data_IF_348009234509
#
_entry.id   IF_348009234509
#
_cell.length_a   1.000
_cell.length_b   1.000
_cell.length_c   1.000
_cell.angle_alpha   90.00
_cell.angle_beta   90.00
_cell.angle_gamma   90.00
#
_symmetry.space_group_name_H-M   'P 1'
#
loop_
_entity.id
_entity.type
_entity.pdbx_description
1 polymer ?
#
# COMPACT_ATOMS: atom_id res chain seq x y z
N UNK A 1 18.33 50.87 -6.16
CA UNK A 1 17.65 51.37 -5.04
C UNK A 1 16.81 50.83 -5.12
N UNK A 2 16.29 50.02 -4.29
CA UNK A 2 14.74 49.85 -3.86
C UNK A 2 13.86 49.26 -5.26
N UNK A 3 13.01 47.86 -4.97
CA UNK A 3 12.61 47.48 -3.51
C UNK A 3 11.24 46.60 -3.76
N UNK A 4 11.48 45.27 -3.24
CA UNK A 4 10.24 44.63 -2.79
C UNK A 4 8.85 44.31 -3.46
N UNK A 5 8.67 42.76 -3.10
CA UNK A 5 7.22 42.23 -2.91
C UNK A 5 6.56 41.96 -4.68
N UNK A 6 6.12 40.49 -4.83
CA UNK A 6 5.64 39.73 -3.41
C UNK A 6 4.07 40.11 -3.92
N UNK A 7 3.40 38.72 -4.69
CA UNK A 7 1.84 38.48 -4.86
C UNK A 7 1.73 37.65 -5.29
N UNK A 8 1.53 36.28 -5.69
CA UNK A 8 0.34 35.21 -4.89
C UNK A 8 -0.62 34.82 -5.97
N UNK A 9 -1.08 33.48 -5.53
CA UNK A 9 -2.40 32.76 -6.11
C UNK A 9 -2.28 31.49 -6.46
N UNK A 10 -2.29 30.34 -5.91
CA UNK A 10 -3.44 29.88 -4.86
C UNK A 10 -4.68 29.27 -5.18
N UNK A 11 -4.84 27.77 -5.45
CA UNK A 11 -5.93 27.07 -5.34
C UNK A 11 -6.18 25.85 -5.33
N UNK A 12 -6.24 25.40 -3.64
CA UNK A 12 -7.16 24.55 -2.95
C UNK A 12 -7.25 22.95 -3.48
N UNK A 13 -7.03 22.34 -3.13
CA UNK A 13 -7.89 22.18 -1.12
C UNK A 13 -7.77 21.32 0.04
N UNK A 14 -8.00 21.68 0.81
CA UNK A 14 -8.16 20.81 2.01
C UNK A 14 -7.79 19.82 2.38
N UNK A 15 -6.71 19.15 2.99
CA UNK A 15 -6.98 18.25 4.57
C UNK A 15 -6.77 18.83 6.11
N UNK A 16 -8.23 18.80 6.87
CA UNK A 16 -8.05 19.34 8.05
C UNK A 16 -6.85 18.96 9.06
N UNK A 17 -5.86 19.93 9.44
CA UNK A 17 -5.12 20.21 10.47
C UNK A 17 -6.24 19.97 11.83
N UNK A 18 -5.96 18.43 12.41
CA UNK A 18 -7.02 18.20 13.38
C UNK A 18 -5.84 18.45 14.68
N UNK A 19 -5.74 19.68 14.83
CA UNK A 19 -5.28 19.87 16.43
C UNK A 19 -5.07 18.87 17.64
N UNK A 20 -3.89 18.38 17.56
CA UNK A 20 -3.86 17.59 18.37
C UNK A 20 -3.02 18.52 19.69
N UNK A 21 -3.82 18.59 20.51
CA UNK A 21 -3.14 19.16 21.65
C UNK A 21 -2.49 18.41 22.65
N UNK A 22 -1.54 18.63 23.32
CA UNK A 22 -0.71 18.36 24.19
C UNK A 22 -0.36 19.76 25.12
N UNK A 23 -0.68 20.05 26.59
CA UNK A 23 -0.40 21.34 26.97
C UNK A 23 0.79 22.17 27.66
N UNK A 24 2.03 21.15 27.14
CA UNK A 24 3.20 21.47 27.90
C UNK A 24 4.09 22.12 26.98
N UNK A 25 4.08 22.02 25.68
CA UNK A 25 5.36 22.53 24.94
C UNK A 25 4.62 23.70 23.68
N UNK A 26 5.46 25.36 24.40
CA UNK A 26 5.59 26.16 23.39
C UNK A 26 5.44 26.12 22.11
N UNK A 27 4.55 26.53 21.28
CA UNK A 27 4.97 26.11 19.46
C UNK A 27 6.06 25.92 18.68
N UNK A 28 6.70 24.65 18.79
CA UNK A 28 7.96 24.10 18.65
C UNK A 28 7.17 24.04 16.85
N UNK A 29 8.22 24.70 16.27
CA UNK A 29 7.90 24.43 14.41
C UNK A 29 9.18 23.73 13.91
N UNK A 30 9.25 23.23 12.49
CA UNK A 30 9.82 22.65 12.22
C UNK A 30 9.61 24.25 10.92
N UNK A 31 10.78 24.70 10.62
CA UNK A 31 11.64 25.87 9.90
C UNK A 31 12.74 25.54 8.84
N UNK A 32 12.81 26.09 7.98
CA UNK A 32 13.73 26.14 6.45
C UNK A 32 14.46 27.45 6.67
N UNK A 33 15.70 26.87 6.53
CA UNK A 33 16.35 28.41 7.04
C UNK A 33 17.25 28.62 5.39
N UNK A 34 17.61 29.90 5.18
CA UNK A 34 18.52 30.31 4.12
C UNK A 34 19.23 29.01 3.47
N UNK A 35 19.40 27.93 4.12
CA UNK A 35 20.89 27.15 3.87
C UNK A 35 20.06 25.87 3.38
N UNK A 36 18.90 25.89 2.70
CA UNK A 36 17.79 24.72 2.87
C UNK A 36 17.99 23.78 3.99
N UNK A 37 18.27 24.24 5.08
CA UNK A 37 18.32 23.39 6.38
C UNK A 37 17.18 23.61 7.05
N UNK A 38 16.64 22.21 8.10
CA UNK A 38 15.95 22.72 9.02
C UNK A 38 16.25 22.46 10.25
N UNK A 39 15.17 23.28 10.87
CA UNK A 39 15.31 23.36 12.66
C UNK A 39 14.37 23.25 13.03
N UNK A 40 14.51 22.45 14.55
CA UNK A 40 13.21 22.72 15.43
C UNK A 40 13.39 23.74 16.09
N UNK A 41 12.11 24.94 16.25
CA UNK A 41 12.64 26.36 16.55
C UNK A 41 11.13 26.99 17.38
N UNK A 42 11.19 27.51 18.29
CA UNK A 42 10.49 27.96 19.10
C UNK A 42 10.20 29.94 18.69
N UNK A 43 9.07 30.24 19.18
CA UNK A 43 8.80 31.69 19.21
C UNK A 43 8.90 32.35 20.60
N UNK A 44 9.93 33.12 20.31
CA UNK A 44 10.38 34.17 22.20
C UNK A 44 10.51 35.49 21.72
N UNK A 45 9.31 35.95 22.23
CA UNK A 45 9.19 37.52 22.12
C UNK A 45 9.54 37.84 20.48
N UNK A 46 8.76 37.06 19.58
CA UNK A 46 8.74 37.40 17.91
C UNK A 46 9.67 37.30 17.44
N UNK A 47 11.12 36.76 18.43
CA UNK A 47 12.58 36.10 17.36
C UNK A 47 12.23 34.91 17.47
N UNK A 48 12.90 34.02 15.92
CA UNK A 48 12.19 32.33 15.92
C UNK A 48 13.98 32.06 16.64
N UNK A 49 13.97 31.01 17.67
CA UNK A 49 15.41 30.42 18.21
C UNK A 49 15.42 29.37 17.94
N UNK A 50 16.51 28.90 17.42
CA UNK A 50 16.81 27.31 17.34
C UNK A 50 16.81 26.68 18.46
N UNK A 51 16.51 25.39 18.80
CA UNK A 51 16.75 24.68 19.69
C UNK A 51 16.91 23.25 19.89
N UNK A 52 16.79 22.90 18.34
CA UNK A 52 17.77 21.62 18.10
C UNK A 52 19.11 21.91 18.23
N UNK A 53 19.57 23.21 17.80
CA UNK A 53 21.02 23.28 18.63
C UNK A 53 21.92 22.97 16.57
N UNK A 54 21.65 21.77 16.27
CA UNK A 54 21.60 21.47 14.70
C UNK A 54 20.75 22.20 13.76
N UNK A 55 21.24 22.10 12.65
CA UNK A 55 20.81 22.22 11.33
C UNK A 55 20.67 20.77 10.39
N UNK A 56 19.42 20.42 10.21
CA UNK A 56 19.26 19.13 9.90
C UNK A 56 18.67 18.98 7.89
N UNK A 57 19.43 18.07 7.21
CA UNK A 57 19.08 18.37 6.04
C UNK A 57 17.51 18.08 5.62
N UNK A 58 16.99 17.14 6.29
CA UNK A 58 15.28 16.96 6.61
C UNK A 58 15.12 16.76 8.46
N UNK A 59 13.73 17.27 8.60
CA UNK A 59 13.33 16.99 9.61
C UNK A 59 11.80 16.91 9.90
N UNK A 60 11.44 15.63 10.40
CA UNK A 60 9.63 15.52 10.22
C UNK A 60 8.96 15.78 11.76
N UNK A 61 7.52 15.89 11.79
CA UNK A 61 7.26 16.25 13.29
C UNK A 61 6.88 15.48 14.37
N UNK A 62 7.45 15.67 15.36
CA UNK A 62 7.49 14.88 16.79
C UNK A 62 6.05 13.99 16.63
N UNK A 63 6.75 12.60 16.36
CA UNK A 63 5.46 11.85 16.77
C UNK A 63 4.57 11.63 18.23
N UNK A 64 3.43 11.19 18.20
CA UNK A 64 2.55 11.01 19.89
C UNK A 64 3.21 11.07 20.50
N UNK A 65 4.10 9.42 19.96
CA UNK A 65 5.07 9.25 21.15
C UNK A 65 6.48 9.69 21.26
N UNK A 66 6.45 11.01 20.90
CA UNK A 66 7.34 12.09 21.56
C UNK A 66 8.74 11.41 20.95
N UNK A 67 9.01 11.10 19.52
CA UNK A 67 10.08 10.89 18.76
C UNK A 67 10.11 11.65 17.08
N UNK A 68 11.23 12.01 16.85
CA UNK A 68 11.48 12.41 15.81
C UNK A 68 12.21 11.56 14.41
N UNK A 69 12.38 11.51 13.18
CA UNK A 69 13.14 11.03 12.08
C UNK A 69 13.65 12.69 11.43
N UNK A 70 15.07 12.84 11.51
CA UNK A 70 15.83 13.36 10.87
C UNK A 70 16.99 13.76 9.94
N UNK A 71 17.28 13.84 9.22
CA UNK A 71 18.35 13.61 8.30
C UNK A 71 19.68 14.95 8.78
N UNK A 72 20.51 13.90 9.17
CA UNK A 72 21.95 15.02 9.61
C UNK A 72 22.79 14.70 8.83
N UNK A 73 23.90 15.66 8.33
CA UNK A 73 25.12 15.18 7.42
C UNK A 73 24.93 13.77 6.25
N UNK A 74 23.39 13.68 5.09
CA UNK A 74 23.45 12.87 4.47
C UNK A 74 22.38 11.52 5.29
N UNK A 75 22.77 11.51 6.80
CA UNK A 75 22.31 10.08 7.30
C UNK A 75 20.58 10.23 8.27
N UNK A 76 20.21 8.94 8.24
CA UNK A 76 19.09 9.15 8.79
C UNK A 76 19.08 9.04 10.68
N UNK A 77 18.35 9.46 11.53
CA UNK A 77 18.11 8.86 12.65
C UNK A 77 16.87 9.32 13.13
N UNK A 78 17.12 8.61 14.35
CA UNK A 78 15.48 9.16 15.27
C UNK A 78 16.04 10.42 16.50
N UNK A 79 15.64 11.82 17.09
CA UNK A 79 15.58 12.17 18.35
C UNK A 79 14.63 12.49 18.99
N UNK A 80 15.05 12.47 20.27
CA UNK A 80 13.74 12.47 21.39
C UNK A 80 13.05 14.38 21.31
N UNK A 81 12.54 14.43 21.87
CA UNK A 81 11.97 15.86 22.25
C UNK A 81 13.22 17.11 22.75
N UNK A 82 13.86 16.23 23.41
CA UNK A 82 14.98 16.71 23.85
C UNK A 82 16.25 16.95 22.64
N UNK A 83 15.88 16.88 21.63
CA UNK A 83 16.73 16.99 20.19
C UNK A 83 18.18 16.33 20.50
N UNK A 84 18.05 15.27 21.36
CA UNK A 84 18.84 14.31 21.43
C UNK A 84 18.75 13.24 20.44
N UNK A 85 20.12 12.79 19.82
CA UNK A 85 20.12 11.16 19.28
C UNK A 85 19.46 10.31 20.19
N UNK A 86 18.42 9.34 19.51
CA UNK A 86 18.18 7.70 20.35
C UNK A 86 18.47 6.61 19.96
N UNK A 87 18.95 7.18 18.05
CA UNK A 87 19.23 6.42 17.35
C UNK A 87 20.57 6.50 16.93
N UNK A 88 21.40 5.36 16.40
CA UNK A 88 22.68 5.38 15.68
C UNK A 88 22.09 6.63 14.22
N UNK A 89 23.24 6.61 13.04
CA UNK A 89 23.00 7.36 11.78
C UNK A 89 22.83 6.50 11.06
N UNK A 90 21.65 6.58 10.35
CA UNK A 90 22.03 5.38 9.25
C UNK A 90 21.83 6.19 7.51
N UNK A 91 22.73 5.14 7.06
CA UNK A 91 22.23 5.46 5.12
C UNK A 91 21.16 6.03 4.72
N UNK A 92 20.44 4.77 5.49
CA UNK A 92 18.76 4.85 4.86
C UNK A 92 18.03 4.49 5.92
N UNK A 93 16.52 4.96 5.85
CA UNK A 93 15.52 4.52 7.07
C UNK A 93 14.38 4.32 6.32
N UNK A 94 13.40 3.80 6.68
CA UNK A 94 11.84 3.38 6.13
C UNK A 94 11.20 4.97 6.45
N UNK A 95 10.25 5.09 5.89
CA UNK A 95 9.45 6.10 6.44
C UNK A 95 8.61 5.75 7.17
N UNK A 96 8.45 6.31 8.55
CA UNK A 96 7.74 6.22 9.60
C UNK A 96 5.71 6.18 9.07
N UNK A 97 4.79 5.07 9.56
CA UNK A 97 3.51 5.41 9.06
C UNK A 97 2.85 4.47 10.27
N UNK A 98 2.58 4.77 11.86
CA UNK A 98 1.92 3.74 12.27
C UNK A 98 2.79 2.25 12.64
N UNK A 99 4.24 2.40 12.62
CA UNK A 99 5.21 1.16 13.30
C UNK A 99 5.97 0.92 14.29
N UNK A 100 5.66 0.12 14.82
CA UNK A 100 6.64 -0.18 15.63
C UNK A 100 7.78 -0.74 15.69
N UNK A 101 8.16 -1.08 14.08
CA UNK A 101 9.47 -1.68 13.13
C UNK A 101 10.18 -0.64 12.13
N UNK A 102 10.87 0.03 12.14
CA UNK A 102 11.58 0.45 11.35
C UNK A 102 12.88 0.15 10.26
N UNK A 103 12.94 -0.22 9.22
CA UNK A 103 13.80 -0.81 8.13
C UNK A 103 14.84 0.43 8.26
N UNK A 104 16.21 -0.21 8.66
CA UNK A 104 16.82 0.69 8.51
C UNK A 104 18.26 -0.08 7.35
N UNK A 105 19.28 0.66 7.27
CA UNK A 105 20.33 0.22 6.45
C UNK A 105 21.26 0.79 6.98
N UNK A 106 22.55 0.31 6.97
CA UNK A 106 24.02 0.74 7.94
C UNK A 106 24.82 0.42 7.30
N UNK A 107 25.85 0.91 6.35
CA UNK A 107 26.91 0.19 5.57
C UNK A 107 26.67 -0.56 4.49
N UNK A 108 25.35 -0.58 4.00
CA UNK A 108 24.98 -1.54 2.69
C UNK A 108 24.38 -2.97 3.76
N UNK A 109 24.16 -2.93 5.13
CA UNK A 109 23.57 -3.95 5.89
C UNK A 109 22.33 -3.79 6.42
N UNK A 110 21.32 -4.22 6.31
CA UNK A 110 19.85 -4.29 6.33
C UNK A 110 19.38 -4.61 8.22
N UNK A 111 18.54 -3.96 8.54
CA UNK A 111 17.86 -4.50 9.54
C UNK A 111 16.64 -3.93 10.56
N UNK A 112 16.16 -4.07 11.45
CA UNK A 112 15.15 -3.31 11.74
C UNK A 112 15.32 -2.84 13.51
N UNK A 113 14.88 -1.78 13.85
CA UNK A 113 14.83 -1.11 15.09
C UNK A 113 13.25 -0.58 15.68
N UNK A 114 12.53 -0.43 16.62
CA UNK A 114 11.88 0.26 16.87
C UNK A 114 11.88 1.96 17.01
N UNK A 115 10.79 2.23 17.96
CA UNK A 115 10.04 3.59 17.75
C UNK A 115 11.38 4.67 19.06
N UNK A 116 12.21 3.38 19.90
CA UNK A 116 13.12 3.95 20.75
C UNK A 116 14.24 3.87 20.07
N UNK A 117 15.12 3.42 18.77
CA UNK A 117 16.25 3.24 18.44
C UNK A 117 16.55 1.98 18.49
N UNK A 118 15.63 1.32 19.43
CA UNK A 118 16.51 -0.11 19.74
C UNK A 118 16.58 -1.37 18.22
N UNK A 119 17.48 -1.90 18.53
CA UNK A 119 17.26 -3.27 17.25
C UNK A 119 16.52 -4.09 17.85
N UNK A 120 15.88 -4.66 16.81
CA UNK A 120 14.74 -5.81 17.12
C UNK A 120 15.35 -6.64 16.06
N UNK A 121 15.51 -6.31 15.06
CA UNK A 121 16.38 -7.48 14.13
C UNK A 121 18.09 -6.79 13.70
N UNK A 122 18.66 -7.43 14.20
CA UNK A 122 19.98 -6.81 13.76
C UNK A 122 21.05 -6.34 12.42
N UNK A 123 21.61 -5.26 12.49
CA UNK A 123 22.24 -4.67 11.11
C UNK A 123 23.13 -5.64 10.28
N UNK A 124 22.38 -7.35 10.02
CA UNK A 124 23.50 -7.88 9.59
C UNK A 124 22.98 -8.94 7.73
N UNK A 125 22.07 -8.57 7.80
CA UNK A 125 21.49 -8.69 6.63
C UNK A 125 21.71 -8.40 5.40
N UNK A 126 21.74 -8.77 4.05
CA UNK A 126 21.94 -8.38 2.89
C UNK A 126 21.31 -7.33 2.03
N UNK A 127 19.48 -7.83 2.63
CA UNK A 127 18.12 -7.27 2.17
C UNK A 127 17.33 -7.72 3.35
N UNK A 128 16.44 -6.80 2.16
CA UNK A 128 15.03 -6.74 3.72
C UNK A 128 13.75 -6.62 2.90
N UNK A 129 12.77 -7.08 3.21
CA UNK A 129 11.56 -6.91 2.40
C UNK A 129 10.66 -6.38 3.46
N UNK A 130 9.90 -5.28 3.57
CA UNK A 130 8.81 -5.23 4.33
C UNK A 130 7.62 -5.44 4.19
N UNK A 131 6.85 -6.36 4.87
CA UNK A 131 5.26 -6.67 5.61
C UNK A 131 4.31 -6.03 5.92
N UNK A 132 3.92 -5.41 4.67
CA UNK A 132 3.00 -4.01 5.22
C UNK A 132 1.52 -4.59 5.69
N UNK A 133 1.09 -6.03 5.92
CA UNK A 133 -0.51 -6.34 6.11
C UNK A 133 -0.01 -7.58 7.47
N UNK A 134 1.36 -7.95 7.82
CA UNK A 134 1.33 -8.51 8.61
C UNK A 134 2.89 -8.61 9.30
N UNK A 135 2.53 -7.46 10.72
CA UNK A 135 3.02 -6.51 11.57
C UNK A 135 4.07 -7.77 12.42
N UNK A 136 4.23 -8.95 12.19
CA UNK A 136 4.61 -9.90 13.18
C UNK A 136 6.02 -10.92 12.42
N UNK A 137 6.45 -10.45 11.33
CA UNK A 137 7.32 -11.19 10.61
C UNK A 137 8.09 -9.87 9.95
N UNK A 138 9.24 -10.54 9.79
CA UNK A 138 9.86 -9.74 8.76
C UNK A 138 10.56 -10.76 7.67
N UNK A 139 10.80 -10.49 6.60
CA UNK A 139 11.12 -11.12 5.25
C UNK A 139 13.03 -10.72 5.01
N UNK A 140 13.79 -11.45 5.33
CA UNK A 140 15.62 -10.79 4.90
C UNK A 140 15.71 -11.94 4.59
N UNK A 141 17.07 -11.02 3.76
CA UNK A 141 17.86 -12.22 3.17
C UNK A 141 19.29 -12.19 3.33
N UNK A 142 20.12 -13.19 3.33
CA UNK A 142 21.34 -13.48 3.49
C UNK A 142 21.90 -14.77 2.79
N UNK A 143 22.98 -14.03 1.90
CA UNK A 143 23.64 -15.13 1.34
C UNK A 143 22.48 -15.56 -0.04
N UNK A 144 22.38 -14.04 -0.44
CA UNK A 144 21.29 -14.59 -1.38
C UNK A 144 19.79 -15.31 -1.09
N UNK A 145 19.88 -16.00 0.01
CA UNK A 145 18.80 -16.65 0.60
C UNK A 145 17.59 -16.02 1.10
N UNK A 146 16.44 -16.15 1.05
CA UNK A 146 15.27 -15.42 1.66
C UNK A 146 14.75 -16.10 2.62
N UNK A 147 14.45 -15.53 4.19
CA UNK A 147 13.73 -16.22 5.06
C UNK A 147 12.65 -15.08 5.51
N UNK A 148 11.71 -15.61 6.56
CA UNK A 148 11.14 -14.82 7.30
C UNK A 148 11.43 -15.50 8.80
N UNK A 149 11.50 -14.34 9.18
CA UNK A 149 11.99 -14.55 11.02
C UNK A 149 10.52 -13.79 11.92
N UNK A 150 10.13 -13.95 13.34
CA UNK A 150 9.72 -13.39 13.76
C UNK A 150 10.35 -12.05 14.31
N UNK A 151 10.20 -11.18 15.11
CA UNK A 151 10.53 -10.27 15.72
C UNK A 151 11.40 -10.79 16.86
N UNK A 152 11.51 -11.49 17.06
CA UNK A 152 13.16 -11.92 17.79
C UNK A 152 14.07 -12.46 17.14
N UNK A 153 13.97 -12.19 15.95
CA UNK A 153 15.18 -12.64 15.23
C UNK A 153 15.16 -14.33 14.85
N UNK A 154 14.26 -14.78 14.98
CA UNK A 154 14.25 -16.51 14.92
C UNK A 154 13.51 -16.62 13.73
N UNK A 155 14.22 -17.82 13.13
CA UNK A 155 13.91 -17.72 11.55
C UNK A 155 12.08 -18.76 12.12
N UNK A 156 11.41 -18.20 11.25
CA UNK A 156 9.74 -18.78 10.99
C UNK A 156 9.63 -20.26 9.93
N UNK A 157 10.86 -19.46 8.76
CA UNK A 157 10.80 -19.97 7.44
C UNK A 157 12.05 -19.75 7.18
N UNK A 158 13.21 -20.53 7.13
CA UNK A 158 14.74 -20.92 6.54
C UNK A 158 14.95 -19.97 5.35
N UNK A 159 16.31 -19.54 5.74
CA UNK A 159 17.14 -19.41 4.24
C UNK A 159 17.11 -20.29 3.39
N UNK A 160 16.66 -20.63 2.56
CA UNK A 160 16.34 -21.49 1.43
C UNK A 160 16.00 -20.92 0.47
N UNK A 161 15.45 -19.95 0.05
CA UNK A 161 14.29 -19.07 -0.81
C UNK A 161 15.13 -17.99 -2.10
N UNK A 162 14.46 -18.20 -2.71
CA UNK A 162 15.29 -17.21 -3.76
C UNK A 162 14.71 -15.89 -4.22
N UNK A 163 13.61 -15.41 -3.46
CA UNK A 163 12.61 -14.46 -3.62
C UNK A 163 12.04 -13.94 -2.00
N UNK A 164 11.68 -12.99 -2.32
CA UNK A 164 11.20 -12.31 -0.49
C UNK A 164 9.92 -13.00 -0.24
N UNK A 165 10.05 -13.72 1.31
CA UNK A 165 8.81 -14.38 1.73
C UNK A 165 7.96 -13.21 1.99
N UNK A 166 6.93 -13.41 1.18
CA UNK A 166 5.40 -12.69 1.55
C UNK A 166 4.32 -13.64 2.56
N UNK A 167 3.42 -12.96 3.12
CA UNK A 167 2.68 -13.06 3.82
C UNK A 167 1.02 -13.03 3.61
N UNK A 168 0.25 -13.30 3.71
CA UNK A 168 -1.07 -13.00 3.42
C UNK A 168 -1.70 -13.82 3.92
N UNK A 169 -3.27 -13.58 5.06
CA UNK A 169 -3.96 -14.60 5.19
C UNK A 169 -4.06 -15.99 5.30
N UNK A 170 -2.28 -16.34 6.25
CA UNK A 170 -1.81 -17.64 7.23
C UNK A 170 -1.13 -18.35 5.66
N UNK A 171 -1.36 -17.68 4.65
CA UNK A 171 -0.05 -18.40 3.71
C UNK A 171 1.19 -17.28 3.20
N UNK A 172 2.04 -18.13 2.58
CA UNK A 172 3.55 -17.43 2.24
C UNK A 172 3.40 -18.26 0.77
N UNK A 173 3.78 -16.98 0.05
CA UNK A 173 4.31 -17.28 -1.55
C UNK A 173 5.96 -16.41 -1.33
N UNK A 174 6.70 -17.46 -2.20
CA UNK A 174 8.18 -17.56 -2.52
C UNK A 174 8.84 -18.35 -3.59
N UNK A 175 9.69 -18.06 -3.96
CA UNK A 175 10.24 -18.78 -5.58
C UNK A 175 11.41 -19.77 -4.90
N UNK A 176 11.64 -20.95 -5.46
CA UNK A 176 12.23 -22.14 -5.24
C UNK A 176 13.37 -22.00 -6.05
N UNK A 177 15.08 -22.45 -5.89
CA UNK A 177 15.81 -22.40 -6.46
C UNK A 177 16.14 -22.39 -8.07
N UNK A 178 14.69 -22.66 -9.20
CA UNK A 178 14.45 -22.42 -9.98
C UNK A 178 13.65 -21.33 -10.50
N UNK A 179 13.57 -20.15 -9.42
CA UNK A 179 12.93 -18.92 -9.72
C UNK A 179 11.37 -19.49 -9.74
N UNK A 180 10.66 -20.68 -9.93
CA UNK A 180 9.53 -20.49 -10.13
C UNK A 180 8.72 -20.51 -8.38
N UNK A 181 7.38 -19.56 -8.52
CA UNK A 181 6.74 -19.48 -7.35
C UNK A 181 5.77 -20.85 -6.82
N UNK A 182 5.69 -20.54 -5.76
CA UNK A 182 4.77 -21.56 -5.10
C UNK A 182 4.22 -20.81 -3.75
N UNK A 183 2.75 -21.68 -3.33
CA UNK A 183 2.12 -21.05 -1.86
C UNK A 183 2.46 -22.17 -0.97
N UNK A 184 2.65 -22.21 0.06
CA UNK A 184 2.95 -23.11 1.29
C UNK A 184 2.03 -22.09 2.51
N UNK A 185 1.72 -23.11 3.60
CA UNK A 185 1.63 -22.42 5.28
C UNK A 185 2.73 -22.22 5.87
N UNK A 186 2.65 -21.47 6.86
CA UNK A 186 3.67 -21.39 7.64
C UNK A 186 4.57 -22.50 8.30
N UNK A 187 4.06 -23.37 8.33
CA UNK A 187 4.42 -24.88 8.49
C UNK A 187 5.72 -25.45 7.26
N UNK A 188 5.44 -25.28 6.28
CA UNK A 188 5.86 -25.17 5.10
C UNK A 188 5.17 -26.37 4.01
N UNK A 189 3.90 -26.60 4.67
CA UNK A 189 3.00 -27.72 3.83
C UNK A 189 2.87 -26.87 2.73
N UNK A 190 2.94 -27.41 1.46
CA UNK A 190 3.37 -27.02 0.16
C UNK A 190 1.59 -27.20 -0.24
N UNK A 191 0.95 -26.06 -0.73
CA UNK A 191 -0.63 -25.90 -0.77
C UNK A 191 -0.97 -25.68 -2.60
N UNK A 192 0.75 -24.92 -3.11
CA UNK A 192 0.53 -24.45 -4.81
C UNK A 192 2.04 -24.97 -4.94
N UNK A 193 2.37 -26.11 -5.99
CA UNK A 193 3.52 -26.26 -6.12
C UNK A 193 4.26 -25.25 -6.73
N UNK A 194 5.86 -25.25 -6.51
CA UNK A 194 6.31 -24.67 -7.07
C UNK A 194 6.83 -24.84 -8.49
N UNK A 195 6.21 -24.08 -9.23
CA UNK A 195 5.67 -24.41 -10.77
C UNK A 195 5.25 -23.45 -11.26
N UNK A 196 5.15 -21.97 -10.80
CA UNK A 196 4.21 -21.14 -11.83
C UNK A 196 5.54 -19.94 -11.57
N UNK A 197 5.20 -18.63 -12.79
CA UNK A 197 6.20 -17.70 -12.66
C UNK A 197 6.27 -16.81 -11.88
N UNK A 198 5.10 -16.68 -11.82
CA UNK A 198 5.04 -15.57 -10.18
C UNK A 198 3.10 -15.91 -9.83
N UNK A 199 3.44 -15.59 -8.58
CA UNK A 199 2.11 -15.90 -7.96
C UNK A 199 1.96 -14.42 -6.65
N UNK A 200 0.74 -14.22 -7.05
CA UNK A 200 -0.29 -13.10 -5.96
C UNK A 200 -0.86 -13.59 -4.97
N UNK A 201 -0.92 -13.29 -4.24
CA UNK A 201 -2.08 -13.15 -2.99
C UNK A 201 -2.78 -12.02 -2.78
N UNK A 202 -3.87 -12.24 -3.42
CA UNK A 202 -4.89 -10.80 -3.34
C UNK A 202 -5.78 -10.49 -1.88
N UNK A 203 -5.24 -10.70 -0.73
CA UNK A 203 -5.73 -10.51 0.45
C UNK A 203 -7.07 -10.95 0.66
N UNK A 204 -7.71 -11.74 -0.71
CA UNK A 204 -8.80 -13.21 -0.69
C UNK A 204 -8.52 -14.43 0.19
N UNK A 205 -9.44 -14.37 1.05
CA UNK A 205 -8.90 -16.27 1.77
C UNK A 205 -8.99 -16.79 0.61
N UNK A 206 -7.71 -18.23 0.92
CA UNK A 206 -7.82 -19.37 0.32
C UNK A 206 -8.04 -18.70 -1.72
N UNK A 207 -7.39 -17.70 -1.64
CA UNK A 207 -7.00 -17.15 -3.13
C UNK A 207 -6.01 -17.02 -3.58
N UNK A 208 -5.39 -17.53 -4.80
CA UNK A 208 -4.25 -16.95 -5.20
C UNK A 208 -4.30 -16.89 -7.20
N UNK A 209 -3.77 -15.96 -7.59
CA UNK A 209 -3.26 -15.47 -9.17
C UNK A 209 -1.69 -15.86 -9.24
N UNK A 210 -1.94 -16.77 -9.98
CA UNK A 210 -0.79 -17.08 -10.73
C UNK A 210 -0.33 -17.15 -11.84
N UNK A 211 0.70 -16.63 -12.40
CA UNK A 211 1.26 -16.14 -13.86
C UNK A 211 2.08 -17.71 -14.52
N UNK A 212 1.62 -18.01 -15.80
CA UNK A 212 2.87 -18.54 -16.56
C UNK A 212 3.04 -18.01 -17.87
N UNK A 213 3.50 -18.43 -18.71
CA UNK A 213 4.11 -17.76 -19.74
C UNK A 213 3.40 -16.86 -20.57
N UNK A 214 1.94 -17.70 -20.73
CA UNK A 214 1.03 -17.64 -21.41
C UNK A 214 -0.20 -17.13 -21.03
N UNK A 215 -0.33 -17.33 -19.82
CA UNK A 215 -1.68 -17.49 -18.72
C UNK A 215 -1.61 -17.09 -17.33
N UNK A 216 -2.53 -16.61 -16.87
CA UNK A 216 -2.97 -15.84 -15.54
C UNK A 216 -3.95 -17.16 -15.34
N UNK A 217 -3.93 -17.79 -13.88
CA UNK A 217 -4.97 -18.62 -13.21
C UNK A 217 -4.87 -18.64 -11.77
N UNK A 218 -6.73 -18.64 -11.95
CA UNK A 218 -7.44 -18.69 -10.24
C UNK A 218 -7.22 -19.75 -9.73
N UNK A 219 -6.41 -20.12 -8.55
CA UNK A 219 -6.17 -21.15 -7.85
C UNK A 219 -6.84 -20.92 -6.33
N UNK A 220 -7.64 -21.86 -5.56
CA UNK A 220 -7.27 -22.38 -4.39
C UNK A 220 -6.62 -22.60 -3.21
N UNK A 221 -6.85 -23.07 -2.22
CA UNK A 221 -5.60 -23.63 -1.25
C UNK A 221 -5.73 -25.61 -1.42
N UNK A 222 -6.78 -25.97 -2.72
CA UNK A 222 -6.58 -27.32 -3.06
C UNK A 222 -5.68 -27.31 -4.24
N UNK A 223 -5.19 -25.87 -4.38
CA UNK A 223 -4.46 -26.21 -6.26
C UNK A 223 -5.77 -26.08 -7.31
N UNK A 224 -6.69 -25.83 -6.64
CA UNK A 224 -7.88 -26.45 -8.08
C UNK A 224 -7.45 -24.76 -8.61
N UNK A 225 -7.74 -24.97 -9.94
CA UNK A 225 -7.38 -24.21 -10.84
C UNK A 225 -9.14 -23.92 -11.18
N UNK A 226 -9.49 -22.52 -11.02
CA UNK A 226 -11.03 -22.01 -10.70
C UNK A 226 -11.38 -21.63 -12.21
N UNK A 227 -10.03 -20.46 -12.60
CA UNK A 227 -10.19 -19.71 -13.76
C UNK A 227 -8.84 -19.31 -14.46
N UNK A 228 -9.00 -19.66 -15.90
CA UNK A 228 -7.55 -19.65 -16.10
C UNK A 228 -7.92 -18.55 -17.25
N UNK A 229 -7.13 -17.80 -17.90
CA UNK A 229 -7.25 -17.44 -19.34
C UNK A 229 -6.12 -16.83 -19.97
N UNK A 230 -5.93 -17.13 -20.69
CA UNK A 230 -4.83 -16.63 -21.84
C UNK A 230 -4.60 -14.95 -22.39
N UNK A 231 -3.18 -14.63 -22.33
CA UNK A 231 -2.97 -13.41 -23.05
C UNK A 231 -4.21 -12.53 -22.02
N UNK A 232 -4.13 -12.44 -20.91
CA UNK A 232 -4.95 -11.71 -19.97
C UNK A 232 -3.82 -11.17 -18.94
N UNK A 233 -4.31 -9.98 -17.96
CA UNK A 233 -4.20 -9.73 -16.43
C UNK A 233 -5.44 -10.37 -15.64
N UNK A 234 -5.40 -10.77 -14.33
CA UNK A 234 -6.13 -11.16 -13.58
C UNK A 234 -6.17 -10.09 -11.91
N UNK A 235 -6.86 -9.14 -11.37
CA UNK A 235 -6.58 -8.93 -10.37
C UNK A 235 -7.30 -8.55 -9.65
N UNK A 236 -7.41 -8.65 -8.14
CA UNK A 236 -8.90 -8.38 -7.44
C UNK A 236 -9.01 -6.93 -7.31
N UNK A 237 -10.52 -6.42 -6.95
CA UNK A 237 -10.93 -5.12 -6.93
C UNK A 237 -11.47 -5.27 -5.30
N UNK A 238 -11.15 -4.90 -4.76
CA UNK A 238 -11.59 -4.49 -3.60
C UNK A 238 -11.89 -5.52 -2.15
N UNK A 239 -12.70 -5.75 -1.84
CA UNK A 239 -13.35 -6.51 -0.66
C UNK A 239 -14.56 -7.49 -1.29
N UNK A 240 -15.19 -7.56 -2.28
CA UNK A 240 -16.15 -8.11 -2.86
C UNK A 240 -16.30 -9.15 -3.70
N UNK A 241 -14.77 -9.95 -3.59
CA UNK A 241 -14.57 -11.66 -3.87
C UNK A 241 -14.76 -11.61 -5.22
N UNK A 242 -14.32 -10.66 -6.04
CA UNK A 242 -14.54 -10.48 -7.46
C UNK A 242 -13.31 -9.88 -7.84
N UNK A 243 -12.97 -10.62 -9.34
CA UNK A 243 -11.73 -10.54 -9.94
C UNK A 243 -11.77 -9.65 -11.25
N UNK A 244 -11.64 -8.45 -11.66
CA UNK A 244 -11.41 -8.18 -12.84
C UNK A 244 -10.43 -9.00 -13.91
N UNK A 245 -10.70 -9.51 -15.20
CA UNK A 245 -10.07 -10.08 -16.23
C UNK A 245 -9.86 -9.04 -17.22
N UNK A 246 -8.30 -8.56 -17.64
CA UNK A 246 -8.55 -7.26 -18.40
C UNK A 246 -7.73 -8.47 -19.63
N UNK A 247 -8.03 -8.18 -21.21
CA UNK A 247 -7.80 -9.10 -22.29
C UNK A 247 -8.01 -8.37 -23.45
N UNK A 248 -7.26 -7.59 -24.25
CA UNK A 248 -7.19 -6.62 -25.29
C UNK A 248 -7.64 -5.79 -25.14
N UNK A 249 -7.40 -4.69 -24.13
CA UNK A 249 -7.60 -3.58 -23.75
C UNK A 249 -9.32 -3.67 -23.39
N UNK A 250 -9.74 -4.85 -23.20
CA UNK A 250 -11.39 -4.77 -22.45
C UNK A 250 -11.55 -5.47 -21.36
N UNK A 251 -12.32 -5.22 -20.07
CA UNK A 251 -12.32 -6.01 -19.08
C UNK A 251 -13.21 -6.70 -19.07
N UNK A 252 -13.38 -7.43 -18.38
CA UNK A 252 -14.52 -8.21 -17.43
C UNK A 252 -14.75 -8.80 -16.10
N UNK A 253 -15.63 -9.91 -15.89
CA UNK A 253 -15.70 -9.92 -14.19
C UNK A 253 -15.50 -11.36 -13.70
N UNK A 254 -15.09 -12.07 -13.14
CA UNK A 254 -15.16 -13.43 -12.66
C UNK A 254 -14.98 -13.39 -11.18
N UNK A 255 -15.83 -14.21 -10.68
CA UNK A 255 -16.07 -14.08 -9.08
C UNK A 255 -15.01 -15.00 -8.34
N UNK A 256 -14.78 -15.30 -6.95
CA UNK A 256 -13.87 -16.16 -6.46
C UNK A 256 -13.98 -17.88 -6.87
N UNK A 257 -15.54 -18.42 -7.34
CA UNK A 257 -15.13 -19.35 -7.62
C UNK A 257 -15.14 -20.10 -9.29
N UNK A 258 -14.32 -18.69 -9.74
CA UNK A 258 -13.87 -18.69 -11.12
C UNK A 258 -14.84 -18.93 -12.24
N UNK A 259 -16.58 -18.18 -11.87
CA UNK A 259 -17.20 -18.08 -12.49
C UNK A 259 -17.59 -16.81 -13.23
N UNK A 260 -17.88 -17.24 -14.77
CA UNK A 260 -17.52 -15.49 -15.52
C UNK A 260 -18.59 -14.63 -14.92
N UNK A 261 -18.75 -13.42 -14.37
CA UNK A 261 -19.98 -12.54 -14.37
C UNK A 261 -20.03 -11.94 -15.81
N UNK A 262 -19.21 -11.34 -15.82
CA UNK A 262 -19.49 -10.87 -17.21
C UNK A 262 -17.94 -10.97 -18.30
N UNK A 263 -17.75 -11.37 -19.74
CA UNK A 263 -17.18 -11.95 -20.47
C UNK A 263 -15.95 -10.05 -20.31
N UNK A 264 -15.01 -10.15 -21.05
CA UNK A 264 -14.29 -8.88 -21.73
C UNK A 264 -14.99 -8.04 -22.84
N UNK A 265 -15.73 -7.09 -22.45
CA UNK A 265 -16.09 -6.19 -23.57
C UNK A 265 -16.17 -4.45 -22.84
N UNK A 266 -16.38 -4.63 -22.09
CA UNK A 266 -16.13 -2.98 -20.72
C UNK A 266 -14.86 -2.73 -20.66
N UNK A 267 -15.07 -1.01 -21.45
CA UNK A 267 -13.96 -0.05 -21.51
C UNK A 267 -13.08 0.03 -20.22
N UNK A 268 -14.19 0.15 -18.90
CA UNK A 268 -13.70 0.27 -17.48
C UNK A 268 -14.82 0.05 -16.48
N UNK A 269 -14.83 -0.37 -15.39
CA UNK A 269 -15.59 -0.60 -14.21
C UNK A 269 -15.37 0.92 -13.04
N UNK A 270 -16.56 1.74 -12.87
CA UNK A 270 -16.13 2.90 -12.64
C UNK A 270 -16.72 2.59 -11.15
N UNK A 271 -17.32 2.55 -10.45
CA UNK A 271 -18.19 2.23 -9.30
C UNK A 271 -18.96 0.94 -9.24
N UNK A 272 -18.08 0.83 -7.68
CA UNK A 272 -18.82 -0.39 -7.16
C UNK A 272 -20.03 -0.41 -6.16
N UNK A 273 -20.82 -0.30 -5.39
CA UNK A 273 -21.36 -0.07 -4.11
C UNK A 273 -23.17 -0.80 -4.20
N UNK A 274 -22.99 -1.27 -3.33
CA UNK A 274 -24.29 -2.13 -2.63
C UNK A 274 -24.75 -3.01 -3.67
N UNK A 275 -23.87 -4.06 -4.26
CA UNK A 275 -24.04 -5.00 -5.40
C UNK A 275 -24.67 -4.70 -6.76
N UNK A 276 -24.23 -3.46 -7.09
CA UNK A 276 -24.17 -2.82 -8.31
C UNK A 276 -22.48 -2.20 -8.92
N UNK A 277 -22.82 -2.15 -9.82
CA UNK A 277 -21.43 -2.46 -10.97
C UNK A 277 -21.91 -1.09 -12.28
N UNK A 278 -21.08 0.13 -11.80
CA UNK A 278 -21.40 1.02 -12.86
C UNK A 278 -19.95 0.70 -13.59
N UNK A 279 -20.86 0.63 -15.25
CA UNK A 279 -19.65 -0.03 -16.36
C UNK A 279 -19.52 1.04 -17.22
N UNK A 280 -18.44 1.20 -18.37
CA UNK A 280 -18.47 2.04 -19.52
C UNK A 280 -18.24 1.75 -20.53
N UNK A 281 -18.72 1.41 -21.54
CA UNK A 281 -18.42 1.23 -23.08
C UNK A 281 -18.70 2.28 -24.02
N UNK A 282 -17.97 2.50 -24.79
CA UNK A 282 -17.61 3.57 -25.50
C UNK A 282 -18.05 4.88 -25.63
N UNK A 283 -17.42 5.51 -24.13
CA UNK A 283 -18.26 6.84 -23.01
C UNK A 283 -19.68 6.65 -22.35
N UNK A 284 -20.34 5.94 -22.87
CA UNK A 284 -21.34 5.23 -22.17
C UNK A 284 -21.69 4.87 -21.26
N UNK A 285 -22.02 4.97 -20.19
CA UNK A 285 -22.26 4.04 -19.24
C UNK A 285 -23.52 3.44 -18.68
N UNK A 286 -23.70 2.28 -17.86
CA UNK A 286 -24.80 1.28 -17.75
C UNK A 286 -24.72 0.31 -16.39
N UNK A 287 -25.48 0.43 -15.88
CA UNK A 287 -25.67 -0.43 -14.52
C UNK A 287 -25.81 -2.22 -14.68
N UNK A 288 -25.18 -2.85 -13.72
CA UNK A 288 -24.69 -4.21 -13.87
C UNK A 288 -25.53 -4.80 -12.30
N UNK A 289 -26.11 -5.67 -11.79
CA UNK A 289 -26.46 -6.32 -10.67
C UNK A 289 -24.75 -7.19 -10.51
N UNK A 290 -24.84 -8.05 -9.13
CA UNK A 290 -23.91 -8.92 -9.11
C UNK A 290 -23.74 -10.03 -9.46
N UNK A 291 -25.03 -10.44 -10.46
CA UNK A 291 -25.04 -11.56 -10.89
C UNK A 291 -24.41 -11.11 -12.63
N UNK A 292 -24.54 -10.15 -13.30
CA UNK A 292 -23.66 -9.55 -14.49
C UNK A 292 -24.58 -9.24 -15.05
N UNK A 293 -26.13 -8.84 -14.85
CA UNK A 293 -27.29 -8.61 -14.84
C UNK A 293 -27.56 -7.09 -15.53
N UNK A 294 -28.11 -7.04 -16.79
CA UNK A 294 -28.37 -5.18 -16.86
C UNK A 294 -29.42 -4.85 -16.46
N UNK A 295 -29.16 -3.67 -15.18
CA UNK A 295 -29.97 -3.21 -14.65
C UNK A 295 -30.26 -1.72 -15.47
N UNK A 296 -29.34 -1.04 -15.12
CA UNK A 296 -29.60 0.14 -16.41
C UNK A 296 -29.28 -0.07 -18.06
N UNK A 297 -29.32 0.30 -18.93
CA UNK A 297 -29.17 0.35 -20.03
C UNK A 297 -27.97 1.18 -20.25
N UNK A 298 -27.28 0.77 -21.41
CA UNK A 298 -26.00 1.39 -21.88
C UNK A 298 -26.53 2.92 -22.56
N UNK A 299 -26.98 3.68 -22.24
CA UNK A 299 -27.24 5.16 -22.48
C UNK A 299 -27.34 6.52 -22.20
N UNK A 300 -26.67 6.44 -20.79
CA UNK A 300 -26.11 7.57 -20.41
C UNK A 300 -24.97 7.99 -20.32
N UNK A 301 -24.57 9.14 -20.11
CA UNK A 301 -22.84 9.84 -19.72
C UNK A 301 -22.64 9.76 -18.62
N UNK A 302 -23.27 9.27 -17.35
CA UNK A 302 -22.96 9.32 -16.32
C UNK A 302 -23.54 8.46 -15.59
N UNK A 303 -23.39 7.64 -14.46
CA UNK A 303 -24.41 6.74 -13.89
C UNK A 303 -23.46 6.43 -12.34
N UNK A 304 -24.18 7.60 -10.94
CA UNK A 304 -23.53 7.44 -10.18
C UNK A 304 -24.34 6.88 -9.01
N UNK A 305 -24.04 5.84 -8.10
CA UNK A 305 -25.04 5.06 -7.17
C UNK A 305 -24.82 6.14 -5.91
N UNK A 306 -25.87 6.62 -5.33
CA UNK A 306 -26.71 7.27 -4.52
C UNK A 306 -26.73 6.32 -2.87
N UNK A 307 -27.03 5.88 -3.33
CA UNK A 307 -27.54 4.75 -2.26
C UNK A 307 -28.16 3.52 -2.33
N UNK A 308 -28.63 2.33 -1.69
CA UNK A 308 -28.93 1.02 -1.88
C UNK A 308 -29.68 0.80 -2.86
N UNK A 309 -30.78 1.97 -3.19
CA UNK A 309 -32.10 1.84 -3.96
C UNK A 309 -32.15 2.79 -5.04
N UNK A 310 -31.06 3.61 -5.37
CA UNK A 310 -31.23 5.43 -6.11
C UNK A 310 -29.90 5.42 -6.82
N UNK A 311 -30.30 5.94 -8.16
CA UNK A 311 -29.05 6.14 -8.71
C UNK A 311 -29.21 7.38 -9.19
N UNK A 312 -28.29 8.47 -9.74
CA UNK A 312 -28.16 9.81 -10.55
C UNK A 312 -28.30 9.71 -12.11
N UNK A 313 -28.02 9.70 -12.75
CA UNK A 313 -27.87 9.20 -14.26
C UNK A 313 -27.82 10.47 -15.06
N UNK A 314 -27.42 10.81 -16.17
CA UNK A 314 -26.97 11.88 -16.79
C UNK A 314 -26.97 11.47 -18.29
N UNK A 315 -27.93 11.83 -19.02
CA UNK A 315 -28.41 11.69 -20.08
C UNK A 315 -27.35 12.36 -21.48
N UNK A 316 -26.51 13.32 -20.62
CA UNK A 316 -25.81 14.21 -21.72
C UNK A 316 -26.87 15.84 -21.82
N UNK A 317 -27.99 16.00 -21.45
CA UNK A 317 -28.72 17.33 -21.17
C UNK A 317 -29.32 17.86 -20.05
N UNK A 318 -29.36 16.55 -19.25
CA UNK A 318 -30.34 16.76 -17.71
C UNK A 318 -30.31 15.12 -16.89
N UNK A 319 -29.88 15.75 -15.27
CA UNK A 319 -29.89 14.97 -14.70
C UNK A 319 -31.56 14.21 -14.23
N UNK A 320 -31.50 12.44 -13.72
CA UNK A 320 -32.64 11.90 -14.00
C UNK A 320 -31.90 11.13 -12.67
N UNK A 321 -32.87 11.11 -11.20
CA UNK A 321 -33.13 10.23 -10.25
C UNK A 321 -34.03 9.04 -10.79
N UNK A 322 -33.16 7.85 -10.49
CA UNK A 322 -34.27 6.91 -11.16
C UNK A 322 -34.26 5.55 -9.41
N UNK A 323 -34.85 5.16 -8.95
CA UNK A 323 -35.00 4.42 -7.96
C UNK A 323 -35.13 2.58 -8.60
N UNK A 324 -34.13 1.83 -8.09
CA UNK A 324 -33.76 0.58 -8.59
C UNK A 324 -35.04 -0.21 -8.14
N UNK A 325 -35.78 -0.27 -7.33
CA UNK A 325 -36.59 -0.97 -6.81
C UNK A 325 -38.31 -0.56 -7.14
N UNK A 326 -38.41 0.36 -8.20
CA UNK A 326 -39.64 0.39 -8.91
C UNK A 326 -39.50 0.57 -10.31
N UNK A 327 -38.75 0.03 -10.90
CA UNK A 327 -38.55 0.04 -12.46
C UNK A 327 -39.16 -0.78 -13.09
#
# INVERSE_FOLDING_TARGET
MTLIKKILYLSTLLISVQKIYSQDTPDIRIMVGDNHKFAYVVNENNKWVNLSGFDYDDARDFQPNGVAWVRYNGKCAIINRKFKLISDLYNNMSIWVDEKLIAVEKDGLYGFINDEGKEIVPLEYNAIHFIVQDKQFVSVSENQKWALLDLNNKPVIGFKYNSPVKVDAGYVSTSNDSGRYGVMKLNETIVVPFIYDQIKMPGIKNRFIAKTSQSVVLLNERNKQLFTCKDCDLYAVGHLSTFVVEKENKKGLVDQNGKVIAAPRYDKFVDWKSGYIVYEINKMQGLLDSSGKDVLDRTYSSVELLNDNEVLVFNGEHYQKINLKTK
#
